data_IF_732900498175
#
_entry.id   IF_732900498175
#
_cell.length_a   1.000
_cell.length_b   1.000
_cell.length_c   1.000
_cell.angle_alpha   90.00
_cell.angle_beta   90.00
_cell.angle_gamma   90.00
#
_symmetry.space_group_name_H-M   'P 1'
#
loop_
_entity.id
_entity.type
_entity.pdbx_description
1 polymer ?
#
# COMPACT_ATOMS: atom_id res chain seq x y z
N UNK A 1 60.87 -12.41 33.72
CA UNK A 1 60.46 -11.50 32.62
C UNK A 1 59.42 -12.77 31.38
N UNK A 2 59.29 -13.75 31.63
CA UNK A 2 58.53 -14.36 31.78
C UNK A 2 57.04 -14.65 31.65
N UNK A 3 56.63 -14.54 33.19
CA UNK A 3 55.15 -14.05 33.41
C UNK A 3 54.54 -12.92 33.10
N UNK A 4 55.44 -11.96 33.37
CA UNK A 4 55.13 -10.49 32.91
C UNK A 4 53.95 -10.39 31.13
N UNK A 5 54.86 -11.44 30.59
CA UNK A 5 54.39 -11.49 28.87
C UNK A 5 53.37 -12.40 28.86
N UNK A 6 53.39 -13.52 29.39
CA UNK A 6 51.93 -14.22 30.06
C UNK A 6 50.74 -13.33 30.58
N UNK A 7 50.83 -12.72 31.42
CA UNK A 7 49.79 -12.24 32.11
C UNK A 7 49.40 -10.83 30.62
N UNK A 8 50.02 -10.15 30.30
CA UNK A 8 50.11 -9.27 28.99
C UNK A 8 49.08 -9.90 27.94
N UNK A 9 49.36 -11.43 27.34
CA UNK A 9 48.99 -12.44 26.58
C UNK A 9 47.72 -12.77 26.65
N UNK A 10 47.31 -12.96 27.91
CA UNK A 10 45.77 -13.34 28.86
C UNK A 10 44.88 -12.08 28.30
N UNK A 11 45.44 -11.08 28.94
CA UNK A 11 44.58 -9.86 28.86
C UNK A 11 43.69 -9.33 27.81
N UNK A 12 45.52 -9.07 26.67
CA UNK A 12 44.53 -9.12 25.43
C UNK A 12 43.62 -10.39 25.18
N UNK A 13 44.07 -11.78 24.78
CA UNK A 13 42.85 -12.49 25.04
C UNK A 13 41.93 -11.95 25.03
N UNK A 14 41.75 -12.02 26.40
CA UNK A 14 40.30 -11.68 27.06
C UNK A 14 39.65 -10.29 27.07
N UNK A 15 40.44 -9.63 26.28
CA UNK A 15 39.92 -8.66 25.81
C UNK A 15 39.37 -8.22 24.21
N UNK A 16 40.10 -9.23 23.37
CA UNK A 16 39.55 -9.56 21.81
C UNK A 16 38.35 -10.70 22.28
N UNK A 17 38.02 -11.61 22.97
CA UNK A 17 37.11 -12.36 23.59
C UNK A 17 35.70 -11.13 23.95
N UNK A 18 36.22 -10.51 24.95
CA UNK A 18 34.80 -9.11 25.10
C UNK A 18 34.65 -8.70 23.93
N UNK A 19 35.66 -8.08 23.39
CA UNK A 19 35.27 -7.27 22.22
C UNK A 19 34.84 -7.54 21.22
N UNK A 20 34.79 -8.87 20.75
CA UNK A 20 34.02 -10.39 19.63
C UNK A 20 32.30 -10.26 20.44
N UNK A 21 32.51 -10.56 21.43
CA UNK A 21 31.21 -10.59 22.52
C UNK A 21 30.16 -9.84 22.22
N UNK A 22 30.95 -7.76 22.22
CA UNK A 22 30.67 -6.63 22.11
C UNK A 22 29.88 -6.29 21.12
N UNK A 23 30.53 -7.13 19.86
CA UNK A 23 30.22 -6.68 18.39
C UNK A 23 28.64 -7.04 18.46
N UNK A 24 27.24 -6.36 18.13
CA UNK A 24 26.34 -6.96 18.08
C UNK A 24 26.20 -7.80 16.43
N UNK A 25 26.08 -8.66 16.67
CA UNK A 25 26.04 -9.67 15.41
C UNK A 25 24.78 -9.44 14.65
N UNK A 26 25.03 -9.24 13.26
CA UNK A 26 23.89 -8.82 12.49
C UNK A 26 22.76 -9.74 12.54
N UNK A 27 21.47 -9.07 13.20
CA UNK A 27 20.59 -9.77 14.04
C UNK A 27 19.70 -9.15 13.20
N UNK A 28 19.44 -9.42 12.05
CA UNK A 28 18.37 -8.79 10.89
C UNK A 28 16.75 -8.45 11.94
N UNK A 29 16.35 -7.27 12.07
CA UNK A 29 15.37 -6.84 12.65
C UNK A 29 14.29 -7.59 12.16
N UNK A 30 13.35 -7.82 12.63
CA UNK A 30 12.34 -8.55 11.89
C UNK A 30 12.03 -7.61 10.74
N UNK A 31 12.13 -7.54 9.43
CA UNK A 31 10.72 -6.58 8.87
C UNK A 31 9.66 -6.32 9.22
N UNK A 32 8.91 -4.79 8.94
CA UNK A 32 7.98 -4.80 9.46
C UNK A 32 6.83 -5.32 8.10
N UNK A 33 5.27 -5.83 8.71
CA UNK A 33 4.74 -5.91 6.98
C UNK A 33 4.41 -4.95 6.28
N UNK A 34 4.64 -5.76 5.47
CA UNK A 34 3.93 -4.93 3.89
C UNK A 34 2.70 -4.25 4.11
N UNK A 35 2.25 -3.00 4.22
CA UNK A 35 0.51 -2.81 4.37
C UNK A 35 0.18 -2.37 3.10
N UNK A 36 -0.80 -2.89 2.44
CA UNK A 36 -1.72 -2.89 1.49
C UNK A 36 -2.89 -2.33 2.01
N UNK A 37 -2.72 -0.81 1.43
CA UNK A 37 -3.88 -0.22 1.60
C UNK A 37 -4.98 -0.64 -0.07
N UNK A 38 -7.03 -1.04 0.80
CA UNK A 38 -7.70 -1.04 -0.10
C UNK A 38 -8.61 -0.14 0.01
N UNK A 39 -9.60 -0.21 -0.85
CA UNK A 39 -11.20 -0.06 -0.10
C UNK A 39 -11.84 -0.69 -0.47
N UNK A 40 -13.45 -0.52 0.38
CA UNK A 40 -14.66 -1.68 0.07
C UNK A 40 -14.87 -1.63 -1.54
N UNK A 41 -14.31 -2.88 -2.24
CA UNK A 41 -14.16 -3.30 -3.41
C UNK A 41 -14.49 -4.62 -3.84
N UNK A 42 -15.15 -5.19 -4.70
CA UNK A 42 -15.44 -6.52 -5.02
C UNK A 42 -13.87 -6.95 -5.86
N UNK A 43 -13.10 -5.86 -6.47
CA UNK A 43 -12.23 -6.34 -7.02
C UNK A 43 -11.03 -6.60 -5.88
N UNK A 44 -10.71 -6.17 -4.55
CA UNK A 44 -9.87 -6.63 -3.76
C UNK A 44 -10.15 -7.47 -2.55
N UNK A 45 -11.14 -8.03 -3.00
CA UNK A 45 -11.98 -9.22 -1.96
C UNK A 45 -11.02 -10.30 -2.19
N UNK A 46 -10.40 -10.84 -3.23
CA UNK A 46 -9.75 -12.08 -3.31
C UNK A 46 -8.43 -12.06 -2.80
N UNK A 47 -8.05 -11.11 -2.40
CA UNK A 47 -7.03 -10.92 -1.04
C UNK A 47 -7.09 -10.83 0.29
N UNK A 48 -8.78 -10.65 0.86
CA UNK A 48 -9.62 -11.25 1.99
C UNK A 48 -9.58 -12.13 2.10
N UNK A 49 -9.98 -13.21 0.98
CA UNK A 49 -10.15 -14.31 1.02
C UNK A 49 -8.78 -15.20 1.05
N UNK A 50 -7.99 -14.71 0.56
CA UNK A 50 -6.89 -15.12 0.72
C UNK A 50 -6.21 -15.15 2.06
N UNK A 51 -6.41 -14.38 3.06
CA UNK A 51 -6.68 -14.23 4.33
C UNK A 51 -6.90 -14.70 5.11
N UNK A 52 -8.54 -15.12 4.92
CA UNK A 52 -9.23 -15.89 5.38
C UNK A 52 -8.81 -17.30 5.68
N UNK A 53 -8.78 -17.93 4.36
CA UNK A 53 -7.89 -19.26 4.15
C UNK A 53 -6.20 -19.69 4.75
N UNK A 54 -5.75 -18.62 5.19
CA UNK A 54 -4.51 -18.50 5.53
C UNK A 54 -3.97 -18.35 4.95
N UNK A 55 -3.60 -18.31 3.58
CA UNK A 55 -2.45 -17.81 2.10
C UNK A 55 -1.82 -16.76 2.86
N UNK A 56 -2.35 -15.80 3.24
CA UNK A 56 -1.88 -14.58 3.65
C UNK A 56 -1.29 -14.20 5.01
N UNK A 57 0.23 -14.78 5.22
CA UNK A 57 0.84 -14.41 6.61
C UNK A 57 0.81 -13.08 7.73
N UNK A 58 0.15 -12.90 8.13
CA UNK A 58 -0.21 -11.39 8.55
C UNK A 58 1.33 -10.72 8.96
N UNK A 59 2.26 -11.65 9.36
CA UNK A 59 3.38 -11.30 9.65
C UNK A 59 4.10 -10.46 8.34
N UNK A 60 4.03 -11.02 7.20
CA UNK A 60 4.28 -10.48 5.99
C UNK A 60 3.54 -9.39 5.06
N UNK A 61 2.28 -9.57 5.00
CA UNK A 61 1.28 -8.94 4.85
C UNK A 61 0.58 -8.09 5.80
N UNK A 62 0.14 -7.00 5.98
CA UNK A 62 -1.15 -6.56 6.38
C UNK A 62 -2.11 -5.47 5.46
N UNK A 63 -3.07 -5.98 5.50
CA UNK A 63 -4.35 -5.78 4.46
C UNK A 63 -5.03 -4.34 5.27
N UNK A 64 -5.18 -3.05 5.26
CA UNK A 64 -5.44 -2.19 5.76
C UNK A 64 -6.55 -1.75 4.80
N UNK A 65 -7.91 -1.41 5.58
CA UNK A 65 -9.52 -1.06 4.73
C UNK A 65 -9.54 0.08 4.86
N UNK A 66 -9.55 0.87 3.93
CA UNK A 66 -10.16 2.20 3.85
C UNK A 66 -11.86 2.81 3.47
N UNK A 67 -12.65 3.40 3.72
CA UNK A 67 -14.06 3.54 3.38
C UNK A 67 -13.50 4.45 1.93
N UNK A 68 -13.13 4.69 0.97
CA UNK A 68 -12.60 5.10 0.44
C UNK A 68 -11.76 4.96 -0.79
N UNK A 69 -11.30 5.19 -2.03
CA UNK A 69 -10.38 5.07 -3.10
C UNK A 69 -9.35 6.76 -2.62
N UNK A 70 -9.91 7.60 -2.12
CA UNK A 70 -8.70 8.56 -2.16
C UNK A 70 -8.34 8.97 -0.51
N UNK A 71 -8.82 7.73 0.45
CA UNK A 71 -8.41 7.65 1.25
C UNK A 71 -7.07 6.77 1.53
N UNK A 72 -7.27 5.46 0.23
CA UNK A 72 -6.22 4.87 0.09
C UNK A 72 -4.99 5.86 -0.94
N UNK A 73 -5.38 6.58 -1.69
CA UNK A 73 -4.62 7.00 -2.26
C UNK A 73 -3.75 8.49 -1.48
N UNK A 74 -4.50 9.28 -0.30
CA UNK A 74 -4.30 9.53 1.21
C UNK A 74 -3.17 8.86 1.57
N UNK A 75 -3.34 8.01 2.22
CA UNK A 75 -2.42 7.04 2.97
C UNK A 75 -1.50 6.72 2.24
N UNK A 76 -1.32 6.26 1.29
CA UNK A 76 0.29 6.29 0.31
C UNK A 76 1.23 7.50 0.21
N UNK A 77 0.17 8.27 -0.48
CA UNK A 77 0.80 9.81 -0.40
C UNK A 77 1.73 9.90 1.40
N UNK A 78 0.90 9.41 2.31
CA UNK A 78 1.34 10.05 3.60
C UNK A 78 2.79 8.87 4.10
N UNK A 79 2.69 7.54 2.83
CA UNK A 79 3.73 6.51 3.61
C UNK A 79 2.80 5.89 4.85
N UNK A 80 1.59 6.23 4.87
CA UNK A 80 0.96 4.90 5.91
C UNK A 80 0.63 4.01 5.28
N UNK A 81 0.66 3.29 4.41
CA UNK A 81 0.90 2.09 3.60
C UNK A 81 1.99 2.54 2.30
N UNK A 82 2.07 0.88 1.99
CA UNK A 82 3.52 0.44 1.21
C UNK A 82 2.65 0.16 0.11
N UNK A 83 1.60 -0.18 -0.46
CA UNK A 83 0.92 -1.10 -1.40
C UNK A 83 -0.35 -0.47 -1.25
N UNK A 84 -0.97 -0.64 -2.57
CA UNK A 84 -2.49 -0.19 -2.94
C UNK A 84 -3.43 -1.21 -3.73
N UNK A 85 -4.61 -1.74 -3.75
CA UNK A 85 -5.41 -1.91 -4.70
C UNK A 85 -6.14 -0.41 -5.04
N UNK A 86 -5.87 -0.32 -6.65
CA UNK A 86 -6.21 0.67 -7.24
C UNK A 86 -6.69 1.07 -8.78
N UNK A 87 -7.61 1.45 -9.29
CA UNK A 87 -7.59 1.70 -10.54
C UNK A 87 -6.35 2.09 -11.58
N UNK A 88 -6.22 1.88 -12.70
CA UNK A 88 -5.11 2.61 -13.38
C UNK A 88 -4.77 4.15 -13.48
N UNK A 89 -6.35 4.83 -13.44
CA UNK A 89 -6.28 5.98 -13.82
C UNK A 89 -6.26 6.61 -12.58
N UNK A 90 -6.24 6.16 -11.23
CA UNK A 90 -5.29 6.78 -9.89
C UNK A 90 -3.99 6.78 -10.17
N UNK A 91 -3.51 5.21 -10.71
CA UNK A 91 -2.37 5.04 -10.47
C UNK A 91 -1.26 6.13 -11.61
N UNK A 92 -1.60 6.74 -12.75
CA UNK A 92 -1.56 8.09 -13.21
C UNK A 92 -1.66 8.87 -12.58
N UNK A 93 -2.52 9.24 -11.93
CA UNK A 93 -2.83 10.37 -11.19
C UNK A 93 -1.77 10.54 -9.98
N UNK A 94 -0.97 9.62 -9.34
CA UNK A 94 -0.34 9.77 -8.25
C UNK A 94 1.00 9.81 -9.40
N UNK A 95 1.36 8.74 -10.48
CA UNK A 95 2.59 9.44 -11.48
C UNK A 95 2.77 10.74 -11.81
N UNK A 96 1.78 11.48 -12.35
CA UNK A 96 1.52 12.79 -12.39
C UNK A 96 2.18 14.01 -11.02
N UNK A 97 1.22 13.04 -10.11
CA UNK A 97 2.16 14.30 -8.66
C UNK A 97 3.52 14.19 -8.24
N UNK A 98 4.33 13.31 -9.09
CA UNK A 98 5.64 12.73 -9.14
C UNK A 98 5.90 11.88 -8.08
N UNK A 99 4.86 10.42 -7.77
CA UNK A 99 5.07 9.61 -7.29
C UNK A 99 5.44 8.69 -8.55
N UNK A 100 6.47 7.57 -8.26
CA UNK A 100 6.85 6.31 -9.00
C UNK A 100 6.03 5.17 -8.53
N UNK A 101 4.74 5.05 -8.25
CA UNK A 101 4.01 3.38 -8.28
C UNK A 101 4.77 2.96 -9.61
N UNK A 102 4.40 1.34 -8.78
CA UNK A 102 5.01 0.04 -9.82
C UNK A 102 3.63 -0.69 -9.75
N UNK A 103 3.18 -1.33 -10.99
CA UNK A 103 1.91 -1.98 -10.75
C UNK A 103 2.97 -3.72 -11.07
N UNK A 104 2.14 -4.63 -10.04
CA UNK A 104 3.11 -5.40 -9.31
C UNK A 104 1.94 -6.97 -10.05
N UNK A 105 0.87 -6.76 -10.11
CA UNK A 105 -0.57 -7.35 -10.35
C UNK A 105 -1.58 -6.66 -10.89
N UNK A 106 -2.42 -7.41 -11.80
CA UNK A 106 -3.94 -7.15 -12.16
C UNK A 106 -4.92 -8.01 -11.53
N UNK A 107 -5.30 -7.78 -10.78
CA UNK A 107 -6.51 -8.13 -10.18
C UNK A 107 -8.33 -8.41 -10.36
N UNK A 108 -8.21 -7.11 -11.09
CA UNK A 108 -9.63 -7.25 -11.54
C UNK A 108 -9.60 -6.29 -12.93
N UNK A 109 -10.66 -7.05 -13.82
CA UNK A 109 -11.17 -5.88 -15.31
C UNK A 109 -12.71 -5.54 -15.06
N UNK A 110 -12.82 -4.32 -14.31
CA UNK A 110 -13.78 -3.91 -14.35
C UNK A 110 -14.55 -3.47 -15.57
N UNK A 111 -15.94 -4.17 -15.82
CA UNK A 111 -17.03 -4.51 -17.25
C UNK A 111 -18.61 -4.26 -16.47
N UNK A 112 -18.45 -3.36 -16.21
CA UNK A 112 -19.73 -2.39 -16.39
C UNK A 112 -20.40 -2.38 -14.80
N UNK A 113 -19.13 -2.19 -13.64
CA UNK A 113 -19.04 -1.65 -12.31
C UNK A 113 -19.45 -0.58 -12.28
N UNK A 114 -18.65 0.25 -12.75
CA UNK A 114 -18.24 1.89 -12.74
C UNK A 114 -19.29 2.64 -13.68
N UNK A 115 -20.32 3.41 -12.97
CA UNK A 115 -21.49 3.70 -13.67
C UNK A 115 -21.63 4.88 -12.93
N UNK A 116 -22.53 5.90 -14.19
CA UNK A 116 -23.42 7.18 -13.63
C UNK A 116 -24.56 6.96 -12.91
N UNK A 117 -24.92 6.90 -11.82
CA UNK A 117 -26.30 7.01 -11.39
C UNK A 117 -27.43 8.22 -11.34
N UNK A 118 -28.14 8.15 -11.99
CA UNK A 118 -28.81 9.22 -11.79
C UNK A 118 -30.50 9.23 -10.90
N UNK A 119 -30.82 10.16 -10.40
CA UNK A 119 -32.41 10.01 -9.52
C UNK A 119 -33.46 9.27 -10.98
N UNK A 120 -34.36 9.25 -10.27
CA UNK A 120 -35.62 8.69 -11.05
C UNK A 120 -36.05 10.01 -12.02
N UNK A 121 -36.03 9.71 -13.38
CA UNK A 121 -36.28 10.61 -14.25
C UNK A 121 -34.84 10.88 -14.68
N UNK A 122 -34.30 10.49 -14.49
CA UNK A 122 -32.97 11.10 -15.64
C UNK A 122 -32.58 10.08 -16.17
N UNK A 123 -32.71 10.11 -17.50
CA UNK A 123 -33.09 9.22 -18.74
C UNK A 123 -31.07 9.24 -19.59
N UNK A 124 -30.64 10.12 -19.17
CA UNK A 124 -29.53 10.90 -20.12
C UNK A 124 -28.52 11.67 -19.55
N UNK A 125 -27.31 11.63 -20.28
CA UNK A 125 -26.50 12.53 -19.90
C UNK A 125 -26.84 14.32 -19.65
N UNK A 126 -27.56 14.50 -20.86
CA UNK A 126 -28.09 15.51 -21.05
C UNK A 126 -29.23 16.68 -19.88
N UNK A 127 -29.45 15.75 -19.06
CA UNK A 127 -30.33 15.91 -17.76
C UNK A 127 -29.37 16.29 -16.61
N UNK A 128 -27.69 16.07 -16.95
CA UNK A 128 -27.01 16.58 -16.25
C UNK A 128 -26.85 18.32 -16.16
N UNK A 129 -26.99 18.84 -17.30
CA UNK A 129 -26.79 19.88 -17.42
C UNK A 129 -27.41 20.79 -16.50
N UNK A 130 -26.74 22.06 -15.89
CA UNK A 130 -26.63 22.41 -14.88
C UNK A 130 -27.34 21.94 -13.11
N UNK A 131 -27.05 20.19 -13.20
CA UNK A 131 -26.98 19.95 -11.62
C UNK A 131 -25.56 19.45 -11.25
N UNK A 132 -25.75 19.39 -9.96
CA UNK A 132 -24.95 19.14 -9.10
C UNK A 132 -24.62 17.30 -9.07
N UNK A 133 -23.32 16.89 -9.17
CA UNK A 133 -22.97 15.72 -9.19
C UNK A 133 -22.23 15.00 -8.41
N UNK A 134 -22.44 14.19 -7.51
CA UNK A 134 -21.63 14.05 -6.53
C UNK A 134 -20.94 12.90 -7.07
N UNK A 135 -19.21 12.98 -6.18
CA UNK A 135 -18.23 12.25 -7.10
C UNK A 135 -17.28 12.35 -5.83
N UNK A 136 -15.93 11.51 -6.18
CA UNK A 136 -14.85 11.16 -5.40
C UNK A 136 -13.95 11.77 -6.42
N UNK A 137 -13.87 13.18 -5.93
CA UNK A 137 -12.98 14.42 -6.81
C UNK A 137 -11.16 14.06 -7.51
N UNK A 138 -10.74 13.16 -6.68
CA UNK A 138 -9.50 12.64 -7.09
C UNK A 138 -8.88 10.98 -7.31
N UNK A 139 -10.37 10.16 -7.09
CA UNK A 139 -10.52 8.89 -7.49
C UNK A 139 -10.71 8.80 -8.96
N UNK A 140 -11.05 7.48 -9.45
CA UNK A 140 -11.99 6.71 -10.54
C UNK A 140 -12.98 7.82 -10.68
N UNK A 141 -13.90 7.59 -9.91
CA UNK A 141 -15.43 8.52 -9.74
C UNK A 141 -15.33 9.88 -10.87
N UNK A 142 -14.45 10.46 -11.12
CA UNK A 142 -14.04 11.94 -11.55
C UNK A 142 -13.83 11.70 -13.01
N UNK A 143 -12.64 10.58 -13.33
CA UNK A 143 -12.05 10.19 -14.12
C UNK A 143 -13.27 9.94 -15.02
N UNK A 144 -14.49 8.75 -14.56
CA UNK A 144 -15.85 7.99 -14.88
C UNK A 144 -16.53 9.05 -15.32
N UNK A 145 -16.89 9.95 -14.76
CA UNK A 145 -17.81 11.48 -15.00
C UNK A 145 -17.31 12.08 -15.90
N UNK A 146 -15.94 12.75 -16.29
CA UNK A 146 -14.97 13.54 -17.13
C UNK A 146 -15.58 12.95 -18.46
N UNK A 147 -15.32 11.47 -18.52
CA UNK A 147 -15.79 10.55 -20.13
C UNK A 147 -16.64 10.61 -20.63
N UNK A 148 -17.71 10.67 -19.34
CA UNK A 148 -19.15 10.65 -19.86
C UNK A 148 -19.81 11.89 -20.17
N UNK A 149 -19.17 13.40 -19.49
CA UNK A 149 -19.37 14.69 -20.30
C UNK A 149 -18.50 15.23 -21.29
N UNK A 150 -17.65 14.24 -22.12
CA UNK A 150 -16.84 14.71 -23.02
C UNK A 150 -18.15 14.15 -24.03
#
# INVERSE_FOLDING_TARGET
MTAWRRAQRCAFVLACLAFALAVPGCVRAPEPPLRIGTNVWIGSEPLYLARELGHLDAKAVQLVEYPSASEVLRAFRNQAIDGMVISLDELFGLAIDGLKPRIVLVTDISRGANVVVGRQGMESMHDLKGKRVAVESGALGAYVLSRALA
#
